data_IF_483486051015
#
_entry.id   IF_483486051015
#
_cell.length_a   1.000
_cell.length_b   1.000
_cell.length_c   1.000
_cell.angle_alpha   90.00
_cell.angle_beta   90.00
_cell.angle_gamma   90.00
#
_symmetry.space_group_name_H-M   'P 1'
#
loop_
_entity.id
_entity.type
_entity.pdbx_description
1 polymer ?
#
# COMPACT_ATOMS: atom_id res chain seq x y z
N UNK A 1 16.72 0.22 -0.42
CA UNK A 1 17.21 2.22 0.42
C UNK A 1 15.47 2.07 -0.14
N UNK A 2 15.27 2.67 1.23
CA UNK A 2 13.58 3.31 1.69
C UNK A 2 13.31 4.50 1.11
N UNK A 3 12.58 5.38 0.68
CA UNK A 3 12.29 6.79 0.57
C UNK A 3 11.69 7.07 2.10
N UNK A 4 12.25 8.44 2.76
CA UNK A 4 11.50 8.89 3.39
C UNK A 4 9.62 8.25 4.14
N UNK A 5 9.48 8.61 3.30
CA UNK A 5 7.60 8.17 3.40
C UNK A 5 7.72 6.58 3.81
N UNK A 6 8.40 5.78 2.72
CA UNK A 6 8.37 4.54 3.31
C UNK A 6 9.24 3.89 4.50
N UNK A 7 10.04 4.71 4.42
CA UNK A 7 10.57 4.44 6.19
C UNK A 7 9.60 4.63 7.49
N UNK A 8 8.80 5.75 7.45
CA UNK A 8 7.66 6.02 7.92
C UNK A 8 6.95 5.15 8.38
N UNK A 9 6.46 4.59 7.27
CA UNK A 9 5.14 3.64 7.07
C UNK A 9 5.44 2.59 7.63
N UNK A 10 7.27 1.84 7.70
CA UNK A 10 7.44 0.86 7.94
C UNK A 10 7.79 0.86 9.35
N UNK A 11 8.18 1.92 9.85
CA UNK A 11 8.38 1.85 11.76
C UNK A 11 7.03 1.95 12.17
N UNK A 12 5.43 2.55 11.43
CA UNK A 12 4.08 2.07 11.78
C UNK A 12 3.65 1.16 11.81
N UNK A 13 4.10 0.31 11.07
CA UNK A 13 3.94 -1.12 10.88
C UNK A 13 3.90 -2.23 11.97
N UNK A 14 3.08 -2.71 12.66
CA UNK A 14 3.47 -3.67 13.38
C UNK A 14 2.45 -4.80 12.52
N UNK A 15 2.94 -6.28 13.74
CA UNK A 15 1.93 -7.36 12.95
C UNK A 15 0.85 -6.87 12.69
N UNK A 16 -0.14 -6.53 14.14
CA UNK A 16 -1.55 -6.64 13.95
C UNK A 16 -2.27 -5.46 12.81
N UNK A 17 -1.57 -4.63 12.09
CA UNK A 17 -1.70 -3.30 11.50
C UNK A 17 -1.25 -3.41 10.16
N UNK A 18 -0.69 -4.03 9.62
CA UNK A 18 -0.10 -4.23 7.93
C UNK A 18 -1.26 -4.20 7.38
N UNK A 19 -2.14 -4.71 7.22
CA UNK A 19 -2.71 -4.23 5.58
C UNK A 19 -3.70 -3.19 6.02
N UNK A 20 -3.99 -2.30 6.69
CA UNK A 20 -4.53 -1.41 7.39
C UNK A 20 -3.11 0.22 7.11
N UNK A 21 -2.23 0.16 7.73
CA UNK A 21 -1.07 0.81 7.11
C UNK A 21 -0.70 1.07 5.55
N UNK A 22 -0.62 -0.47 4.67
CA UNK A 22 -0.65 -0.53 3.55
C UNK A 22 -1.61 0.06 2.57
N UNK A 23 -2.88 -0.39 3.22
CA UNK A 23 -4.33 0.84 2.44
C UNK A 23 -3.56 2.20 2.84
N UNK A 24 -3.64 2.74 3.55
CA UNK A 24 -3.21 4.34 3.87
C UNK A 24 -1.88 4.59 3.01
N UNK A 25 -0.88 3.32 2.47
CA UNK A 25 -0.20 4.09 2.02
C UNK A 25 -0.50 4.08 0.26
N UNK A 26 -1.38 3.17 0.20
CA UNK A 26 -1.62 3.19 -1.02
C UNK A 26 -2.85 3.94 -1.59
N UNK A 27 -4.24 4.34 -0.49
CA UNK A 27 -4.57 5.68 -0.50
C UNK A 27 -3.93 7.50 -0.71
N UNK A 28 -2.58 7.27 0.18
CA UNK A 28 -2.10 8.43 0.24
C UNK A 28 -1.38 8.27 -1.79
N UNK A 29 -1.38 7.73 -2.61
CA UNK A 29 -0.54 7.44 -3.58
C UNK A 29 -1.69 7.67 -4.59
N UNK A 30 -2.97 7.11 -4.26
CA UNK A 30 -3.93 7.24 -5.00
C UNK A 30 -4.70 9.07 -4.84
N UNK A 31 -4.26 9.81 -3.96
CA UNK A 31 -4.62 11.13 -3.67
C UNK A 31 -3.62 12.01 -4.59
N UNK A 32 -2.14 11.77 -4.91
CA UNK A 32 -1.00 12.45 -5.53
C UNK A 32 -1.21 11.70 -6.93
N UNK A 33 -2.44 11.16 -7.28
CA UNK A 33 -2.48 11.25 -8.78
C UNK A 33 -2.36 9.72 -9.56
N UNK A 34 -1.40 8.74 -8.79
CA UNK A 34 -0.86 7.98 -9.51
C UNK A 34 -1.77 6.52 -9.78
N UNK A 35 -1.66 6.14 -10.78
CA UNK A 35 -2.43 5.17 -11.46
C UNK A 35 -2.15 3.88 -10.51
N UNK A 36 -3.05 2.58 -11.25
CA UNK A 36 -3.50 1.48 -10.63
C UNK A 36 -2.39 0.88 -10.48
N UNK A 37 -1.03 0.83 -12.04
CA UNK A 37 0.01 -0.27 -11.59
C UNK A 37 1.25 0.50 -10.93
N UNK A 38 1.23 1.72 -10.75
CA UNK A 38 2.04 2.30 -9.78
C UNK A 38 2.14 2.23 -8.35
N UNK A 39 0.81 2.16 -7.96
CA UNK A 39 -0.18 2.07 -6.85
C UNK A 39 0.17 0.93 -6.54
N UNK A 40 0.15 -0.56 -7.16
CA UNK A 40 0.39 -2.16 -7.14
C UNK A 40 1.90 -1.95 -7.13
N UNK A 41 2.67 -1.84 -7.85
CA UNK A 41 4.09 -1.75 -7.34
C UNK A 41 4.94 -1.41 -6.32
N UNK A 42 4.16 0.24 -5.88
CA UNK A 42 4.65 0.46 -4.55
C UNK A 42 4.22 -0.08 -3.40
N UNK A 43 2.65 -0.68 -3.51
CA UNK A 43 2.79 -1.59 -2.60
C UNK A 43 3.56 -2.37 -1.94
N UNK A 44 3.84 -3.66 -3.61
CA UNK A 44 4.07 -4.66 -2.93
C UNK A 44 5.88 -4.52 -2.53
N UNK A 45 6.55 -3.19 -3.10
CA UNK A 45 7.55 -3.07 -2.65
C UNK A 45 7.64 -2.45 -1.12
N UNK A 46 6.98 -2.55 -0.74
CA UNK A 46 6.46 -1.53 0.74
C UNK A 46 6.19 -2.72 1.49
N UNK A 47 5.54 -3.84 1.20
CA UNK A 47 5.07 -4.80 1.82
C UNK A 47 6.45 -6.03 1.61
N UNK A 48 7.19 -6.09 0.80
CA UNK A 48 8.55 -6.94 0.81
C UNK A 48 9.62 -6.25 2.22
N UNK A 49 9.45 -4.85 2.37
CA UNK A 49 10.38 -4.49 3.33
C UNK A 49 9.64 -4.63 4.85
N UNK A 50 9.07 -5.09 4.80
CA UNK A 50 8.00 -5.25 6.83
C UNK A 50 8.63 -6.57 6.83
N UNK A 51 8.72 -6.45 8.17
CA UNK A 51 9.30 -7.40 9.17
C UNK A 51 8.57 -8.76 8.66
N UNK A 52 7.28 -8.54 8.67
CA UNK A 52 6.62 -10.01 8.45
C UNK A 52 5.68 -9.56 7.08
N UNK A 53 5.77 -9.60 5.54
CA UNK A 53 4.75 -9.32 4.98
C UNK A 53 3.35 -10.07 4.74
N UNK A 54 2.93 -9.16 4.11
CA UNK A 54 1.76 -10.05 4.46
C UNK A 54 1.87 -10.68 2.73
N UNK A 55 0.61 -12.41 2.18
CA UNK A 55 0.94 -12.62 1.19
C UNK A 55 0.34 -12.11 0.12
N UNK A 56 0.95 -12.33 -1.39
CA UNK A 56 0.47 -11.12 -2.13
C UNK A 56 -0.87 -11.27 -2.56
N UNK A 57 -1.40 -12.76 -2.43
CA UNK A 57 -2.93 -12.49 -2.59
C UNK A 57 -3.54 -11.68 -1.85
N UNK A 58 -3.23 -11.28 -0.35
CA UNK A 58 -3.99 -11.09 0.41
C UNK A 58 -4.19 -9.65 0.25
N UNK A 59 -2.56 -9.01 -0.25
CA UNK A 59 -2.74 -7.41 -0.51
C UNK A 59 -3.70 -7.26 -1.75
N UNK A 60 -3.77 -7.94 -2.53
CA UNK A 60 -4.75 -8.36 -4.38
C UNK A 60 -5.69 -8.03 -3.77
N UNK A 61 -6.38 -9.12 -2.25
CA UNK A 61 -7.87 -9.10 -2.18
C UNK A 61 -8.07 -8.21 -0.94
N UNK A 62 -7.19 -7.71 -0.47
CA UNK A 62 -7.82 -6.06 0.46
C UNK A 62 -7.17 -4.98 0.12
N UNK A 63 -6.09 -4.68 -0.15
CA UNK A 63 -5.43 -3.25 -0.45
C UNK A 63 -5.33 -2.98 -1.48
N UNK A 64 -5.49 -3.94 -2.90
CA UNK A 64 -5.36 -3.32 -3.94
C UNK A 64 -7.10 -3.34 -4.58
N UNK A 65 -7.99 -4.08 -3.78
CA UNK A 65 -9.13 -3.88 -3.86
C UNK A 65 -9.67 -2.44 -3.92
N UNK A 66 -9.37 -1.88 -2.45
CA UNK A 66 -9.74 -0.47 -2.51
C UNK A 66 -9.67 0.92 -2.50
N UNK A 67 -7.48 0.50 -3.56
CA UNK A 67 -7.67 1.14 -4.33
C UNK A 67 -8.35 1.22 -5.90
N UNK A 68 -8.72 -0.29 -6.26
CA UNK A 68 -9.08 0.12 -7.35
C UNK A 68 -10.97 0.95 -7.03
N UNK A 69 -11.66 0.61 -5.94
CA UNK A 69 -12.46 1.36 -5.72
C UNK A 69 -12.66 2.57 -5.24
N UNK A 70 -11.39 3.11 -5.72
CA UNK A 70 -10.89 4.55 -4.67
C UNK A 70 -10.91 5.16 -6.32
N UNK A 71 -9.99 4.56 -7.18
CA UNK A 71 -9.51 5.41 -8.30
C UNK A 71 -11.27 5.49 -9.54
N UNK A 72 -12.18 4.07 -9.20
CA UNK A 72 -13.11 4.43 -10.04
C UNK A 72 -13.88 5.63 -9.73
N UNK A 73 -13.50 6.33 -8.59
CA UNK A 73 -14.27 7.36 -8.03
C UNK A 73 -13.44 8.75 -8.57
N UNK A 74 -12.66 8.44 -8.70
CA UNK A 74 -12.01 9.60 -9.72
C UNK A 74 -12.53 10.39 -10.94
N UNK A 75 -12.77 11.50 -11.18
CA UNK A 75 -13.59 12.07 -12.11
C UNK A 75 -12.22 13.19 -12.90
#
# INVERSE_FOLDING_TARGET
DMTHVERWFTQQTGKGNRSNQLIKYALMLVDTGKDYDYIQDAVMALNSKLPAPLEESEILATVLRTVMAKIAKRV
#
